data_IF_466549895490
#
_entry.id   IF_466549895490
#
_cell.length_a   1.000
_cell.length_b   1.000
_cell.length_c   1.000
_cell.angle_alpha   90.00
_cell.angle_beta   90.00
_cell.angle_gamma   90.00
#
_symmetry.space_group_name_H-M   'P 1'
#
loop_
_entity.id
_entity.type
_entity.pdbx_description
1 polymer ?
#
# COMPACT_ATOMS: atom_id res chain seq x y z
N UNK A 1 7.31 -34.77 9.49
CA UNK A 1 6.64 -34.15 11.18
C UNK A 1 5.47 -33.64 11.35
N UNK A 2 4.94 -33.62 12.50
CA UNK A 2 3.47 -33.43 12.70
C UNK A 2 3.28 -32.87 14.15
N UNK A 3 2.18 -31.85 13.74
CA UNK A 3 1.98 -31.02 14.72
C UNK A 3 0.60 -31.32 15.23
N UNK A 4 0.37 -31.28 17.27
CA UNK A 4 -1.33 -31.57 17.33
C UNK A 4 -1.78 -30.16 17.32
N UNK A 5 -2.64 -29.98 16.71
CA UNK A 5 -3.26 -28.13 16.73
C UNK A 5 -4.64 -28.54 17.23
N UNK A 6 -5.31 -28.14 18.83
CA UNK A 6 -6.24 -28.42 19.06
C UNK A 6 -7.20 -29.73 18.89
N UNK A 7 -6.11 -30.62 19.44
CA UNK A 7 -6.52 -32.47 19.66
C UNK A 7 -6.15 -33.16 18.09
N UNK A 8 -6.39 -32.08 17.36
CA UNK A 8 -6.20 -32.86 15.36
C UNK A 8 -4.36 -32.78 15.27
N UNK A 9 -3.63 -34.16 14.72
CA UNK A 9 -2.60 -34.21 14.15
C UNK A 9 -2.84 -33.37 12.53
N UNK A 10 -2.13 -32.49 12.80
CA UNK A 10 -1.84 -31.99 11.21
C UNK A 10 -0.55 -31.93 10.72
N UNK A 11 -0.51 -32.16 9.70
CA UNK A 11 1.06 -32.86 8.68
C UNK A 11 1.54 -31.46 8.61
N UNK A 12 2.92 -31.33 8.48
CA UNK A 12 3.84 -30.19 8.11
C UNK A 12 3.42 -29.33 6.83
N UNK A 13 3.38 -29.99 6.42
CA UNK A 13 2.99 -29.87 4.31
C UNK A 13 1.66 -28.83 4.45
N UNK A 14 0.75 -29.29 5.35
CA UNK A 14 -0.62 -28.13 5.57
C UNK A 14 -0.60 -27.56 6.06
N UNK A 15 -0.04 -27.43 7.49
CA UNK A 15 0.50 -26.29 8.08
C UNK A 15 0.86 -25.17 7.16
N UNK A 16 2.13 -25.88 6.63
CA UNK A 16 3.06 -24.69 5.98
C UNK A 16 1.53 -23.87 5.04
N UNK A 17 0.92 -25.06 3.95
CA UNK A 17 0.53 -24.61 2.97
C UNK A 17 -0.89 -23.35 3.15
N UNK A 18 -1.09 -23.94 4.31
CA UNK A 18 -2.44 -23.19 5.23
C UNK A 18 -2.07 -21.70 5.39
N UNK A 19 -0.46 -21.63 6.29
CA UNK A 19 -0.40 -20.12 6.24
C UNK A 19 -0.13 -19.82 5.11
N UNK A 20 0.34 -19.97 3.89
CA UNK A 20 0.98 -19.27 2.61
C UNK A 20 -0.62 -18.80 2.44
N UNK A 21 -1.88 -19.36 1.92
CA UNK A 21 -3.05 -19.72 1.69
C UNK A 21 -3.85 -18.31 2.22
N UNK A 22 -3.92 -18.53 4.00
CA UNK A 22 -4.13 -17.54 4.34
C UNK A 22 -3.79 -16.00 4.28
N UNK A 23 -2.18 -16.32 4.53
CA UNK A 23 -1.51 -14.98 4.11
C UNK A 23 -1.52 -14.22 3.11
N UNK A 24 -1.27 -14.98 2.13
CA UNK A 24 -1.80 -14.56 0.56
C UNK A 24 -3.33 -13.94 0.40
N UNK A 25 -4.27 -14.81 0.85
CA UNK A 25 -5.71 -14.34 1.25
C UNK A 25 -5.70 -12.97 1.50
N UNK A 26 -5.34 -13.12 2.69
CA UNK A 26 -5.16 -11.52 3.92
C UNK A 26 -4.95 -10.32 3.25
N UNK A 27 -3.86 -10.71 2.40
CA UNK A 27 -2.78 -9.42 1.77
C UNK A 27 -4.05 -9.13 0.11
N UNK A 28 -4.68 -10.02 -0.35
CA UNK A 28 -5.62 -10.05 -1.61
C UNK A 28 -6.78 -8.80 -0.70
N UNK A 29 -7.16 -9.70 0.09
CA UNK A 29 -8.36 -8.82 0.76
C UNK A 29 -8.10 -7.48 1.02
N UNK A 30 -7.12 -7.47 1.63
CA UNK A 30 -6.65 -5.85 2.26
C UNK A 30 -6.18 -4.97 0.49
N UNK A 31 -5.53 -5.39 -0.06
CA UNK A 31 -5.74 -4.74 -1.40
C UNK A 31 -7.49 -4.64 -2.00
N UNK A 32 -7.86 -5.62 -2.01
CA UNK A 32 -8.99 -5.29 -2.75
C UNK A 32 -9.81 -4.82 -2.14
N UNK A 33 -9.99 -3.83 -0.70
CA UNK A 33 -10.79 -3.06 0.00
C UNK A 33 -10.55 -1.75 -0.71
N UNK A 34 -9.76 -1.08 -1.05
CA UNK A 34 -9.53 0.14 -1.78
C UNK A 34 -10.92 0.88 -2.55
N UNK A 35 -11.62 1.21 -2.48
CA UNK A 35 -12.50 2.05 -2.46
C UNK A 35 -11.74 3.28 -3.41
N UNK A 36 -11.54 3.35 -4.28
CA UNK A 36 -10.77 4.95 -4.86
C UNK A 36 -11.09 5.81 -4.37
N UNK A 37 -10.39 6.40 -3.23
CA UNK A 37 -10.37 7.57 -2.69
C UNK A 37 -10.31 8.74 -4.06
N UNK A 38 -11.41 8.79 -4.03
CA UNK A 38 -11.48 10.23 -5.09
C UNK A 38 -10.59 11.08 -4.94
N UNK A 39 -10.06 11.22 -5.62
CA UNK A 39 -8.35 12.35 -5.59
C UNK A 39 -8.16 13.84 -5.15
N UNK A 40 -9.85 14.33 -5.18
CA UNK A 40 -10.58 15.68 -4.52
C UNK A 40 -10.55 15.23 -3.17
N UNK A 41 -10.26 13.67 -2.18
CA UNK A 41 -10.14 13.91 -0.81
C UNK A 41 -8.64 13.43 0.00
N UNK A 42 -7.55 13.69 -1.25
CA UNK A 42 -6.22 13.52 -0.84
C UNK A 42 -6.03 14.88 0.00
N UNK A 43 -6.18 15.15 1.02
CA UNK A 43 -5.76 16.49 1.56
C UNK A 43 -4.40 17.22 0.90
N UNK A 44 -4.01 17.96 0.63
CA UNK A 44 -3.10 18.19 -0.21
C UNK A 44 -2.11 18.39 0.75
N UNK A 45 -0.19 17.89 0.47
CA UNK A 45 0.39 17.82 1.60
C UNK A 45 0.13 19.11 2.25
N UNK A 46 0.47 19.19 3.38
CA UNK A 46 0.73 20.73 4.57
C UNK A 46 2.14 20.92 4.12
N UNK A 47 2.57 21.72 3.30
CA UNK A 47 3.99 22.35 3.05
C UNK A 47 4.31 23.25 3.86
N UNK A 48 4.62 22.84 5.11
CA UNK A 48 5.01 23.40 6.48
C UNK A 48 6.50 23.64 6.39
N UNK A 49 7.20 24.59 5.11
CA UNK A 49 8.27 25.75 4.94
C UNK A 49 8.41 26.93 5.61
N UNK A 50 9.45 27.63 5.95
CA UNK A 50 9.77 28.30 7.23
C UNK A 50 9.74 29.45 6.44
N UNK A 51 9.73 29.86 4.92
CA UNK A 51 9.69 31.09 4.21
C UNK A 51 8.46 30.74 3.32
N UNK A 52 7.89 31.91 2.76
CA UNK A 52 7.39 31.44 1.48
C UNK A 52 7.82 31.41 0.15
N UNK A 53 9.40 31.65 -0.20
CA UNK A 53 9.85 31.34 -0.86
C UNK A 53 10.19 29.80 -1.13
N UNK A 54 10.66 29.53 0.07
CA UNK A 54 10.73 27.74 0.34
C UNK A 54 9.70 26.96 -0.45
N UNK A 55 8.51 27.44 0.23
CA UNK A 55 7.28 26.86 -0.15
C UNK A 55 7.08 27.00 -1.65
N UNK A 56 7.14 27.49 -2.11
CA UNK A 56 6.73 28.16 -3.50
C UNK A 56 7.67 27.13 -4.51
N UNK A 57 8.76 26.73 -3.98
CA UNK A 57 9.99 26.06 -4.65
C UNK A 57 9.76 24.71 -4.66
N UNK A 58 9.00 24.57 -3.68
CA UNK A 58 8.43 22.75 -3.16
C UNK A 58 7.28 22.57 -3.89
N UNK A 59 6.26 23.54 -4.03
CA UNK A 59 5.04 23.33 -4.85
C UNK A 59 4.91 23.51 -6.27
N UNK A 60 6.42 23.95 -6.93
CA UNK A 60 6.83 23.49 -8.62
C UNK A 60 7.63 21.92 -8.33
N UNK A 61 8.28 21.82 -7.15
CA UNK A 61 8.99 20.24 -7.40
C UNK A 61 8.01 19.41 -7.57
N UNK A 62 7.05 19.32 -6.41
CA UNK A 62 6.23 18.36 -6.80
C UNK A 62 5.11 18.45 -8.06
N UNK A 63 4.75 19.28 -8.50
CA UNK A 63 4.01 19.86 -9.64
C UNK A 63 4.66 19.28 -11.02
N UNK A 64 5.75 18.99 -10.81
CA UNK A 64 6.78 18.75 -12.09
C UNK A 64 6.70 16.88 -11.60
N UNK A 65 7.26 16.81 -10.54
CA UNK A 65 7.27 15.27 -10.27
C UNK A 65 5.82 14.36 -10.85
N UNK A 66 4.84 14.67 -10.52
CA UNK A 66 3.35 14.77 -10.61
C UNK A 66 3.20 14.33 -11.71
N UNK A 67 3.83 15.16 -12.88
CA UNK A 67 3.36 15.33 -14.21
C UNK A 67 4.63 14.23 -14.77
N UNK A 68 5.52 14.17 -14.32
CA UNK A 68 6.47 12.96 -14.82
C UNK A 68 6.17 11.56 -14.78
N UNK A 69 5.48 11.30 -12.81
CA UNK A 69 4.90 9.64 -13.00
C UNK A 69 3.49 9.78 -13.49
N UNK A 70 2.63 10.81 -14.09
CA UNK A 70 1.45 10.75 -15.09
C UNK A 70 1.95 10.36 -16.46
N UNK A 71 3.10 11.35 -16.76
CA UNK A 71 3.07 10.53 -18.27
C UNK A 71 3.89 9.25 -18.61
N UNK A 72 4.84 8.91 -17.25
CA UNK A 72 5.34 7.62 -17.10
C UNK A 72 4.23 6.55 -17.08
N UNK A 73 3.29 6.58 -16.49
CA UNK A 73 2.07 5.56 -16.31
C UNK A 73 1.18 5.63 -17.52
N UNK A 74 1.40 6.75 -18.40
CA UNK A 74 1.10 6.36 -19.66
C UNK A 74 1.44 5.81 -21.11
N UNK A 75 2.84 4.96 -20.71
CA UNK A 75 3.34 4.30 -21.69
C UNK A 75 3.44 2.64 -21.31
#
# INVERSE_FOLDING_TARGET
>A
MSYRIMGVKVLNEYLALGTFVTFGAGVTLSLRGSKSTSLNEIPQPVIAASSKDEEAFIRDFVANMEREDAASKKH
#
